data_IF_873788907140
#
_entry.id   IF_873788907140
#
_cell.length_a   1.000
_cell.length_b   1.000
_cell.length_c   1.000
_cell.angle_alpha   90.00
_cell.angle_beta   90.00
_cell.angle_gamma   90.00
#
_symmetry.space_group_name_H-M   'P 1'
#
loop_
_entity.id
_entity.type
_entity.pdbx_description
1 polymer ?
#
# COMPACT_ATOMS: atom_id res chain seq x y z
N UNK A 1 11.24 -18.33 16.01
CA UNK A 1 11.91 -16.82 16.05
C UNK A 1 13.15 -17.12 14.62
N UNK A 2 12.96 -16.16 13.85
CA UNK A 2 13.70 -15.94 12.65
C UNK A 2 15.40 -16.26 12.50
N UNK A 3 15.95 -16.93 11.79
CA UNK A 3 17.49 -16.10 12.09
C UNK A 3 18.02 -15.11 11.36
N UNK A 4 17.20 -14.79 9.86
CA UNK A 4 17.48 -13.97 9.12
C UNK A 4 16.08 -13.36 8.47
N UNK A 5 15.94 -12.20 8.55
CA UNK A 5 14.63 -11.16 7.79
C UNK A 5 15.26 -10.52 6.90
N UNK A 6 14.79 -10.60 5.75
CA UNK A 6 15.25 -9.26 4.61
C UNK A 6 14.09 -8.16 4.81
N UNK A 7 14.35 -7.13 4.65
CA UNK A 7 13.52 -5.61 4.74
C UNK A 7 13.72 -4.75 3.23
N UNK A 8 12.69 -5.11 2.79
CA UNK A 8 11.90 -4.95 1.13
C UNK A 8 11.38 -3.35 2.06
N UNK A 9 12.42 -2.69 2.26
CA UNK A 9 12.43 -1.03 2.22
C UNK A 9 13.87 -0.18 2.31
N UNK A 10 13.52 0.90 2.34
CA UNK A 10 14.76 2.04 2.55
C UNK A 10 14.38 2.73 3.89
N UNK A 11 15.82 3.70 3.86
CA UNK A 11 15.07 4.77 4.99
C UNK A 11 14.94 4.54 6.16
N UNK A 12 14.69 5.94 7.01
CA UNK A 12 14.22 5.05 8.12
C UNK A 12 13.51 4.13 8.49
N UNK A 13 12.61 3.45 8.18
CA UNK A 13 11.70 2.50 8.65
C UNK A 13 12.47 1.25 7.90
N UNK A 14 13.54 0.78 7.12
CA UNK A 14 14.78 -0.17 7.43
C UNK A 14 15.10 -0.21 8.60
N UNK A 15 15.92 0.62 9.00
CA UNK A 15 16.60 1.18 10.20
C UNK A 15 16.16 0.89 11.24
N UNK A 16 14.48 1.02 10.96
CA UNK A 16 13.74 0.58 12.86
C UNK A 16 13.77 -0.59 12.43
N UNK A 17 12.93 -1.23 11.97
CA UNK A 17 13.04 -2.59 11.50
C UNK A 17 14.56 -3.61 11.62
N UNK A 18 15.53 -3.10 11.36
CA UNK A 18 17.21 -3.58 11.53
C UNK A 18 17.24 -3.71 12.95
N UNK A 19 17.14 -2.02 13.65
CA UNK A 19 17.25 -2.09 15.46
C UNK A 19 16.45 -3.09 16.14
N UNK A 20 15.12 -3.55 15.70
CA UNK A 20 14.45 -4.56 16.16
C UNK A 20 14.88 -5.80 16.05
N UNK A 21 15.51 -6.23 14.75
CA UNK A 21 16.12 -7.66 14.37
C UNK A 21 17.46 -7.40 15.20
N UNK A 22 17.79 -6.47 15.42
CA UNK A 22 19.54 -6.75 16.23
C UNK A 22 19.26 -7.03 17.69
N UNK A 23 18.09 -6.08 18.24
CA UNK A 23 17.26 -6.44 19.74
C UNK A 23 17.36 -7.51 20.46
N UNK A 24 16.68 -8.53 19.05
CA UNK A 24 16.30 -10.00 19.05
C UNK A 24 16.97 -10.96 18.59
N UNK A 25 18.42 -10.15 17.89
CA UNK A 25 19.38 -11.48 17.72
C UNK A 25 19.35 -11.87 16.48
N UNK A 26 18.05 -11.35 15.69
CA UNK A 26 18.17 -11.70 14.13
C UNK A 26 19.00 -10.89 13.15
N UNK A 27 19.32 -11.94 12.04
CA UNK A 27 20.43 -11.25 11.38
C UNK A 27 19.49 -10.31 9.92
N UNK A 28 20.24 -9.75 9.45
CA UNK A 28 19.50 -8.82 8.39
C UNK A 28 19.53 -8.60 7.21
N UNK A 29 19.00 -8.72 6.30
CA UNK A 29 19.50 -8.27 4.76
C UNK A 29 18.73 -6.89 4.06
N UNK A 30 19.53 -6.05 4.18
CA UNK A 30 19.26 -4.19 3.62
C UNK A 30 19.39 -4.56 1.83
N UNK A 31 17.83 -4.47 1.41
CA UNK A 31 17.93 -4.25 -0.06
C UNK A 31 17.90 -2.89 -0.49
N UNK A 32 18.50 -2.71 -1.41
CA UNK A 32 18.68 -1.26 -2.19
C UNK A 32 19.08 -1.04 -3.63
N UNK A 33 18.26 0.00 -4.04
CA UNK A 33 18.88 1.03 -5.25
C UNK A 33 20.14 0.94 -5.69
N UNK A 34 20.61 0.70 -6.78
CA UNK A 34 22.52 1.50 -7.19
C UNK A 34 22.19 3.29 -6.14
N UNK A 35 21.45 3.49 -6.22
CA UNK A 35 21.34 5.10 -5.96
C UNK A 35 21.74 5.03 -4.48
N UNK A 36 20.93 4.05 -3.47
CA UNK A 36 20.93 4.23 -2.06
C UNK A 36 22.08 2.96 -1.27
N UNK A 37 23.06 2.53 -2.34
CA UNK A 37 24.30 1.56 -2.28
C UNK A 37 25.04 2.70 -0.65
N UNK A 38 25.18 3.83 -0.42
CA UNK A 38 25.65 4.16 0.40
C UNK A 38 25.40 4.99 1.49
N UNK A 39 23.78 4.56 1.57
CA UNK A 39 22.73 4.76 2.84
C UNK A 39 23.11 4.03 4.16
N UNK A 40 22.88 4.93 4.82
CA UNK A 40 22.71 4.17 6.30
C UNK A 40 22.38 3.00 6.76
N UNK A 41 21.17 3.00 6.34
CA UNK A 41 20.36 1.57 6.13
C UNK A 41 21.05 0.08 6.06
N UNK A 42 21.91 0.76 4.77
CA UNK A 42 22.71 -0.70 4.11
C UNK A 42 23.96 -0.76 4.85
N UNK A 43 24.91 -0.20 4.86
CA UNK A 43 25.85 0.19 5.97
C UNK A 43 25.69 -0.53 7.00
N UNK A 44 24.31 -0.74 7.70
CA UNK A 44 24.51 -1.46 9.20
C UNK A 44 23.67 -2.29 8.97
N UNK A 45 22.82 -3.16 8.22
CA UNK A 45 22.86 -4.11 7.94
C UNK A 45 23.99 -5.52 8.23
N UNK A 46 23.32 -6.81 8.17
CA UNK A 46 24.71 -7.69 8.04
C UNK A 46 24.97 -7.98 6.86
N UNK A 47 24.05 -8.36 5.98
CA UNK A 47 24.07 -8.06 4.40
C UNK A 47 23.44 -7.15 3.56
N UNK A 48 23.39 -7.10 2.65
CA UNK A 48 22.82 -6.41 1.60
C UNK A 48 22.93 -6.41 0.37
N UNK A 49 21.89 -6.53 -0.56
CA UNK A 49 21.71 -6.88 -2.00
C UNK A 49 20.99 -5.67 -2.83
N UNK A 50 21.90 -5.25 -3.84
CA UNK A 50 21.76 -4.46 -4.90
C UNK A 50 20.46 -4.58 -5.77
N UNK A 51 19.05 -4.22 -5.77
CA UNK A 51 18.12 -4.54 -6.57
C UNK A 51 17.72 -4.11 -7.70
N UNK A 52 18.57 -3.17 -8.00
CA UNK A 52 18.58 -2.87 -9.44
C UNK A 52 18.57 -0.88 -9.48
N UNK A 53 18.28 -0.07 -10.72
CA UNK A 53 18.72 1.34 -10.05
C UNK A 53 18.05 2.08 -9.85
N UNK A 54 18.21 3.47 -10.10
CA UNK A 54 17.26 4.82 -8.69
C UNK A 54 15.87 4.36 -9.14
N UNK A 55 15.59 4.11 -9.99
CA UNK A 55 13.93 4.49 -9.91
C UNK A 55 13.15 2.84 -8.95
N UNK A 56 12.53 3.47 -8.40
CA UNK A 56 11.66 2.23 -7.82
C UNK A 56 10.65 1.43 -8.30
N UNK A 57 10.35 1.69 -9.16
CA UNK A 57 9.55 1.10 -10.32
C UNK A 57 10.49 -0.12 -10.93
N UNK A 58 11.79 0.34 -11.02
CA UNK A 58 12.71 -1.02 -11.63
C UNK A 58 14.17 -1.39 -9.88
N UNK A 59 13.33 -1.09 -8.99
CA UNK A 59 14.09 -1.26 -7.72
C UNK A 59 12.75 -2.41 -6.74
N UNK A 60 12.66 -1.29 -5.72
CA UNK A 60 11.30 -1.10 -4.40
C UNK A 60 10.51 -2.04 -5.09
N UNK A 61 10.09 -1.54 -6.39
CA UNK A 61 8.68 -1.84 -6.55
C UNK A 61 8.79 -3.50 -7.23
N UNK A 62 9.76 -3.86 -7.82
CA UNK A 62 10.33 -5.15 -8.74
C UNK A 62 9.96 -6.29 -7.53
N UNK A 63 8.90 -6.65 -7.90
CA UNK A 63 8.87 -8.24 -6.94
C UNK A 63 9.58 -9.53 -6.85
N UNK A 64 9.98 -9.84 -8.45
CA UNK A 64 11.13 -10.97 -8.92
C UNK A 64 12.21 -10.57 -8.14
N UNK A 65 12.89 -9.09 -8.28
CA UNK A 65 14.23 -8.63 -7.54
C UNK A 65 13.96 -9.43 -6.27
N UNK A 66 13.22 -8.19 -5.28
CA UNK A 66 13.06 -9.20 -3.92
C UNK A 66 13.44 -10.18 -3.63
N UNK A 67 12.09 -10.88 -3.90
CA UNK A 67 11.83 -12.58 -3.66
C UNK A 67 13.49 -13.27 -4.17
N UNK A 68 14.34 -12.85 -5.28
CA UNK A 68 15.46 -13.46 -5.10
C UNK A 68 16.66 -13.23 -4.65
N UNK A 69 16.49 -11.69 -4.31
CA UNK A 69 17.33 -11.11 -2.69
C UNK A 69 16.89 -11.80 -1.67
N UNK A 70 16.09 -12.25 -1.49
CA UNK A 70 15.39 -13.21 -0.34
C UNK A 70 16.14 -14.95 -0.60
N UNK A 71 15.91 -15.45 -1.48
CA UNK A 71 16.55 -16.39 -1.98
C UNK A 71 18.09 -16.81 -1.72
N UNK A 72 18.84 -15.98 -2.27
CA UNK A 72 20.08 -15.75 -2.23
C UNK A 72 20.89 -15.75 -1.63
N UNK A 73 20.15 -15.10 -0.39
CA UNK A 73 20.51 -14.94 1.11
C UNK A 73 20.36 -15.39 2.67
N UNK A 74 19.45 -16.60 2.15
CA UNK A 74 18.73 -17.52 2.57
C UNK A 74 17.65 -17.02 4.02
N UNK A 75 17.03 -15.79 3.37
CA UNK A 75 16.13 -15.46 4.21
C UNK A 75 15.33 -15.79 4.41
N UNK A 76 14.33 -15.96 5.86
CA UNK A 76 13.50 -16.80 5.93
C UNK A 76 11.93 -16.02 6.38
N UNK A 77 12.14 -14.89 6.34
CA UNK A 77 10.57 -13.91 6.51
C UNK A 77 11.16 -12.68 5.42
N UNK A 78 10.43 -11.79 5.06
CA UNK A 78 10.53 -10.62 4.30
C UNK A 78 8.88 -9.30 4.81
N UNK A 79 9.89 -8.36 5.60
CA UNK A 79 9.62 -7.43 6.42
C UNK A 79 9.39 -6.15 5.83
N UNK A 80 7.68 -5.30 5.00
CA UNK A 80 8.04 -4.65 3.93
C UNK A 80 8.12 -3.39 3.82
N UNK A 81 7.76 -2.72 5.84
CA UNK A 81 7.69 -1.57 6.26
C UNK A 81 6.51 -1.12 5.75
N UNK A 82 6.32 0.27 5.43
CA UNK A 82 5.16 0.76 5.00
C UNK A 82 5.41 1.83 3.63
N UNK A 83 4.56 2.31 2.99
CA UNK A 83 4.64 2.29 1.47
C UNK A 83 4.70 1.23 0.70
N UNK A 84 5.80 1.39 -0.73
CA UNK A 84 5.97 0.64 -1.89
C UNK A 84 5.09 -0.99 -1.56
N UNK A 85 5.46 -1.94 -1.40
CA UNK A 85 4.85 -3.38 -1.53
C UNK A 85 3.84 -3.72 -0.17
N UNK A 86 4.15 -2.92 1.37
CA UNK A 86 4.14 -3.36 2.27
C UNK A 86 1.68 -3.68 2.35
N UNK A 87 1.10 -2.95 1.48
CA UNK A 87 -0.07 -3.05 1.22
C UNK A 87 -0.24 -3.72 0.03
N UNK A 88 0.46 -4.28 -0.89
CA UNK A 88 0.32 -4.73 -1.93
C UNK A 88 0.17 -6.67 -1.44
N UNK A 89 -1.34 -7.13 -2.06
CA UNK A 89 -1.68 -8.67 -1.53
C UNK A 89 -0.94 -9.54 -2.18
N UNK A 90 -1.03 -9.06 -3.95
CA UNK A 90 0.02 -9.76 -4.83
C UNK A 90 1.03 -10.03 -4.26
N UNK A 91 2.10 -9.24 -3.68
CA UNK A 91 3.06 -9.17 -3.08
C UNK A 91 3.43 -10.08 -2.08
N UNK A 92 2.50 -10.29 -0.89
CA UNK A 92 2.45 -10.84 0.28
C UNK A 92 2.02 -12.57 -0.79
N UNK A 93 1.07 -12.55 -1.16
CA UNK A 93 0.97 -13.88 -1.25
C UNK A 93 1.85 -14.68 -2.33
N UNK A 94 3.15 -13.90 -3.05
CA UNK A 94 3.84 -14.27 -3.36
C UNK A 94 5.34 -14.86 -2.77
N UNK A 95 4.96 -13.56 -1.69
CA UNK A 95 6.19 -13.98 -0.26
C UNK A 95 5.72 -15.60 0.40
N UNK A 96 4.83 -15.66 0.27
CA UNK A 96 4.06 -17.05 0.76
C UNK A 96 4.74 -18.11 -0.09
N UNK A 97 3.73 -17.82 -1.35
CA UNK A 97 4.26 -18.96 -2.62
C UNK A 97 5.57 -19.60 -2.54
N UNK A 98 6.47 -18.36 -2.19
CA UNK A 98 8.12 -18.47 -2.46
C UNK A 98 8.59 -19.14 -1.19
N UNK A 99 7.77 -19.53 -0.20
CA UNK A 99 8.18 -20.50 0.87
C UNK A 99 8.77 -19.20 1.79
N UNK A 100 8.50 -18.04 2.19
CA UNK A 100 8.78 -17.05 3.15
C UNK A 100 8.12 -16.35 3.85
N UNK A 101 8.03 -16.17 4.62
CA UNK A 101 7.39 -15.43 5.70
C UNK A 101 7.23 -13.93 5.67
N UNK A 102 5.50 -13.93 5.07
CA UNK A 102 5.32 -12.13 4.96
C UNK A 102 4.96 -11.69 6.61
N UNK A 103 5.56 -10.74 7.02
CA UNK A 103 5.62 -10.35 8.20
C UNK A 103 4.82 -9.04 8.27
N UNK A 104 3.15 -9.11 8.02
CA UNK A 104 2.27 -8.25 7.96
C UNK A 104 1.28 -9.53 7.73
N UNK A 105 -0.03 -8.87 7.64
CA UNK A 105 -1.32 -9.24 8.02
C UNK A 105 -1.52 -10.18 6.47
N UNK A 106 -2.71 -11.44 6.45
CA UNK A 106 -2.58 -12.51 5.55
C UNK A 106 -3.02 -11.69 3.87
N UNK A 107 -2.50 -12.17 3.19
CA UNK A 107 -2.96 -11.64 1.35
C UNK A 107 -4.34 -11.13 1.38
N UNK A 108 -5.41 -12.20 1.82
CA UNK A 108 -6.96 -11.50 2.08
C UNK A 108 -7.23 -10.31 3.05
N UNK A 109 -6.06 -10.35 3.49
CA UNK A 109 -6.98 -9.14 4.60
C UNK A 109 -6.28 -8.26 4.24
N UNK A 110 -4.93 -7.90 3.55
CA UNK A 110 -4.70 -7.40 2.74
C UNK A 110 -5.33 -6.27 1.30
N UNK A 111 -5.99 -7.35 1.05
CA UNK A 111 -7.04 -7.16 -0.36
C UNK A 111 -8.28 -6.75 -0.32
N UNK A 112 -8.70 -6.98 1.12
CA UNK A 112 -9.98 -6.29 1.84
C UNK A 112 -10.15 -5.32 2.96
N UNK A 113 -8.67 -5.03 3.14
CA UNK A 113 -8.71 -3.80 3.82
C UNK A 113 -7.99 -2.50 2.89
N UNK A 114 -7.81 -3.14 1.76
CA UNK A 114 -6.95 -1.90 0.65
C UNK A 114 -7.72 -1.48 -0.47
N UNK A 115 -8.52 -2.13 -0.46
CA UNK A 115 -9.75 -1.24 -1.16
C UNK A 115 -10.75 -0.86 0.17
N UNK A 116 -10.79 0.91 -0.28
CA UNK A 116 -11.56 1.25 1.44
C UNK A 116 -13.25 1.43 1.07
N UNK A 117 -13.91 0.55 -0.01
CA UNK A 117 -15.35 0.84 -0.12
C UNK A 117 -15.07 -0.99 0.70
N UNK A 118 -14.55 -1.90 -0.15
CA UNK A 118 -15.17 -3.27 0.93
C UNK A 118 -14.56 -2.92 2.13
N UNK A 119 -13.64 -2.66 2.61
CA UNK A 119 -13.13 -2.31 3.86
C UNK A 119 -14.36 -1.59 4.83
N UNK A 120 -14.73 -0.23 4.20
CA UNK A 120 -15.85 0.12 5.00
C UNK A 120 -16.92 -0.88 5.11
N UNK A 121 -17.46 -1.69 4.32
CA UNK A 121 -18.37 -2.29 4.46
C UNK A 121 -18.23 -4.10 5.18
N UNK A 122 -16.91 -4.03 5.23
CA UNK A 122 -16.21 -5.15 6.63
C UNK A 122 -16.53 -4.73 7.96
N UNK A 123 -16.22 -2.70 7.54
CA UNK A 123 -16.63 -2.30 9.53
C UNK A 123 -18.13 -2.26 9.89
N UNK A 124 -18.73 -2.65 8.48
CA UNK A 124 -19.72 -1.89 8.64
C UNK A 124 -21.13 -3.68 9.41
N UNK A 125 -20.37 -4.35 8.50
CA UNK A 125 -20.66 -6.06 9.09
C UNK A 125 -19.73 -6.34 10.56
N UNK A 126 -18.89 -5.70 10.98
CA UNK A 126 -18.88 -6.04 12.16
C UNK A 126 -19.25 -5.01 13.23
N UNK A 127 -20.56 -4.07 12.80
CA UNK A 127 -20.96 -3.36 13.73
C UNK A 127 -20.16 -1.74 13.68
N UNK A 128 -19.04 -1.43 13.42
CA UNK A 128 -18.49 -0.60 13.46
C UNK A 128 -18.97 0.74 13.05
N UNK A 129 -19.17 1.86 12.76
CA UNK A 129 -19.33 3.34 12.96
C UNK A 129 -18.86 3.61 12.07
N UNK A 130 -19.71 3.69 10.76
CA UNK A 130 -19.17 4.35 9.48
C UNK A 130 -19.13 5.56 9.20
N UNK A 131 -18.38 6.56 8.21
CA UNK A 131 -19.06 7.67 7.81
C UNK A 131 -20.29 7.86 7.00
N UNK A 132 -21.36 8.51 7.65
CA UNK A 132 -22.16 8.75 5.52
C UNK A 132 -21.41 8.82 4.86
N UNK A 133 -22.33 8.07 3.63
CA UNK A 133 -21.84 8.57 2.53
C UNK A 133 -21.79 7.25 1.39
N UNK A 134 -21.26 7.11 -0.35
CA UNK A 134 -21.97 6.09 -0.76
C UNK A 134 -21.90 4.84 -0.51
N UNK A 135 -22.79 4.45 -0.65
CA UNK A 135 -23.14 2.70 -0.39
C UNK A 135 -22.14 1.84 -0.98
N UNK A 136 -21.17 1.89 -1.20
CA UNK A 136 -20.05 1.91 -2.13
C UNK A 136 -19.19 2.60 -3.18
N UNK A 137 -18.54 1.96 -4.10
CA UNK A 137 -18.31 2.64 -5.55
C UNK A 137 -19.37 3.76 -5.95
N UNK A 138 -18.81 5.08 -6.70
CA UNK A 138 -20.03 5.68 -7.15
C UNK A 138 -20.23 5.15 -8.39
N UNK A 139 -21.28 5.27 -8.81
CA UNK A 139 -21.75 4.92 -10.08
C UNK A 139 -21.56 5.67 -11.57
N UNK A 140 -21.62 5.05 -12.63
CA UNK A 140 -21.33 5.93 -13.87
C UNK A 140 -22.32 6.99 -14.40
N UNK A 141 -23.43 6.95 -13.78
CA UNK A 141 -24.74 7.37 -14.58
C UNK A 141 -24.57 8.99 -13.32
N UNK A 142 -24.59 10.40 -13.90
CA UNK A 142 -24.18 11.84 -13.36
C UNK A 142 -25.19 11.74 -12.23
N UNK A 143 -26.59 11.36 -12.91
CA UNK A 143 -28.23 11.63 -12.34
C UNK A 143 -28.03 11.04 -11.05
N UNK A 144 -27.31 9.89 -10.81
CA UNK A 144 -27.35 9.35 -9.79
C UNK A 144 -26.27 9.57 -8.92
N UNK A 145 -25.04 9.71 -9.17
CA UNK A 145 -24.29 10.69 -8.74
C UNK A 145 -24.63 11.69 -7.60
N UNK A 146 -25.28 12.51 -8.29
CA UNK A 146 -25.85 13.93 -8.00
C UNK A 146 -26.47 13.99 -6.94
N UNK A 147 -27.93 12.27 -6.80
CA UNK A 147 -28.83 12.08 -5.92
C UNK A 147 -28.31 11.54 -4.92
N UNK A 148 -26.66 10.69 -5.15
CA UNK A 148 -26.07 10.39 -3.75
C UNK A 148 -25.85 11.37 -2.78
N UNK A 149 -24.69 12.28 -3.81
CA UNK A 149 -24.55 13.88 -3.05
C UNK A 149 -25.29 14.70 -2.48
N UNK A 150 -26.65 14.99 -2.58
CA UNK A 150 -27.57 15.18 -2.23
C UNK A 150 -28.28 14.46 -1.00
N UNK A 151 -28.17 12.95 -1.01
CA UNK A 151 -28.37 12.78 0.20
C UNK A 151 -27.31 12.35 1.59
N UNK A 152 -26.32 12.36 0.83
CA UNK A 152 -25.08 12.14 2.23
C UNK A 152 -25.60 13.95 2.63
N UNK A 153 -25.41 15.13 1.97
CA UNK A 153 -25.35 16.35 2.32
C UNK A 153 -24.21 17.25 1.89
N UNK A 154 -24.29 18.12 1.24
CA UNK A 154 -22.37 18.95 1.36
C UNK A 154 -22.47 19.53 2.65
N UNK A 155 -21.07 19.91 3.01
CA UNK A 155 -20.04 19.08 1.62
C UNK A 155 -19.33 17.66 1.76
N UNK A 156 -19.28 17.50 0.70
CA UNK A 156 -18.93 15.74 0.37
C UNK A 156 -17.60 15.83 -0.07
N UNK A 157 -16.91 14.79 0.39
CA UNK A 157 -15.66 14.36 0.03
C UNK A 157 -15.56 12.96 -1.17
N UNK A 158 -15.17 12.75 -2.16
CA UNK A 158 -14.76 11.85 -3.22
C UNK A 158 -13.36 11.76 -2.98
N UNK A 159 -13.55 9.93 -2.59
CA UNK A 159 -12.20 9.41 -2.53
C UNK A 159 -11.93 8.33 -3.49
N UNK A 160 -10.52 7.98 -3.87
CA UNK A 160 -10.32 6.93 -4.18
C UNK A 160 -10.35 5.83 -3.53
N UNK A 161 -11.20 4.69 -4.59
CA UNK A 161 -10.94 3.84 -3.27
C UNK A 161 -9.33 2.60 -2.74
N UNK A 162 -8.53 2.34 -3.98
CA UNK A 162 -7.54 2.24 -4.04
C UNK A 162 -6.10 3.49 -3.33
N UNK A 163 -6.78 4.26 -2.70
CA UNK A 163 -5.97 5.57 -2.93
C UNK A 163 -5.00 5.33 -1.63
N UNK A 164 -3.52 5.90 -1.61
CA UNK A 164 -2.80 6.49 0.09
C UNK A 164 -2.56 7.51 -0.54
N UNK A 165 -1.81 7.85 1.21
CA UNK A 165 -0.98 9.12 1.42
C UNK A 165 -1.87 10.65 0.80
N UNK A 166 -2.80 10.25 1.03
CA UNK A 166 -3.65 11.73 1.04
C UNK A 166 -3.77 12.46 -0.67
N UNK A 167 -3.58 11.43 -1.34
CA UNK A 167 -3.97 11.68 -2.72
C UNK A 167 -5.10 10.91 -3.51
N UNK A 168 -5.61 11.56 -4.49
CA UNK A 168 -7.12 11.01 -5.27
C UNK A 168 -8.07 10.88 -4.12
N UNK A 169 -8.20 12.57 -3.49
CA UNK A 169 -9.19 12.70 -2.61
C UNK A 169 -9.16 14.66 -2.65
N UNK A 170 -10.85 14.53 -2.78
CA UNK A 170 -11.45 16.41 -3.15
C UNK A 170 -12.57 16.89 -2.17
N UNK A 171 -12.76 17.84 -1.22
CA UNK A 171 -13.72 18.22 -0.76
C UNK A 171 -14.73 19.09 -2.12
N UNK A 172 -15.89 18.61 -2.26
CA UNK A 172 -16.73 19.18 -2.48
C UNK A 172 -17.91 20.00 -1.75
N UNK A 173 -17.86 20.95 -1.97
CA UNK A 173 -19.10 22.29 -1.46
C UNK A 173 -20.18 22.63 -1.79
N UNK A 174 -20.17 22.16 -3.55
CA UNK A 174 -21.17 22.15 -3.97
C UNK A 174 -21.83 21.28 -4.84
N UNK A 175 -23.20 21.07 -5.48
CA UNK A 175 -23.60 20.01 -6.50
C UNK A 175 -23.06 20.58 -7.60
N UNK A 176 -23.08 22.17 -8.21
CA UNK A 176 -22.56 22.23 -9.52
C UNK A 176 -21.12 22.01 -9.76
N UNK A 177 -20.43 21.81 -8.55
CA UNK A 177 -18.59 21.17 -8.66
C UNK A 177 -18.54 19.44 -8.58
N UNK A 178 -19.87 18.61 -8.32
CA UNK A 178 -20.10 17.27 -7.85
C UNK A 178 -19.01 16.60 -8.92
N UNK A 179 -19.84 16.72 -10.10
CA UNK A 179 -19.28 15.80 -11.57
C UNK A 179 -18.09 16.20 -12.14
N UNK A 180 -17.16 17.18 -12.01
CA UNK A 180 -15.63 17.71 -12.57
C UNK A 180 -15.37 16.93 -11.29
N UNK A 181 -15.15 17.06 -9.89
CA UNK A 181 -14.46 16.22 -9.13
C UNK A 181 -14.64 15.09 -8.80
N UNK A 182 -15.74 14.57 -9.62
CA UNK A 182 -15.42 12.92 -9.50
C UNK A 182 -14.38 12.64 -10.99
N UNK A 183 -14.87 13.19 -11.94
CA UNK A 183 -14.19 12.88 -13.36
C UNK A 183 -12.63 13.16 -13.17
N UNK A 184 -12.38 14.35 -11.95
CA UNK A 184 -11.12 14.68 -11.87
C UNK A 184 -10.23 13.74 -11.14
N UNK A 185 -11.34 13.13 -9.75
CA UNK A 185 -10.94 12.40 -8.86
C UNK A 185 -10.26 11.09 -9.45
N UNK A 186 -11.08 10.13 -10.40
CA UNK A 186 -11.02 9.07 -11.39
C UNK A 186 -9.53 9.12 -12.19
N UNK A 187 -9.77 10.24 -12.66
CA UNK A 187 -8.43 10.06 -13.67
C UNK A 187 -7.02 10.53 -12.60
N UNK A 188 -6.67 10.60 -11.70
CA UNK A 188 -5.95 11.21 -10.83
C UNK A 188 -6.18 9.72 -10.15
N UNK A 189 -7.22 9.37 -9.79
CA UNK A 189 -6.76 7.65 -9.10
C UNK A 189 -6.26 6.28 -10.09
N UNK A 190 -6.78 6.53 -10.94
CA UNK A 190 -6.06 5.51 -12.45
C UNK A 190 -4.56 6.20 -12.60
N UNK A 191 -4.04 7.48 -12.60
CA UNK A 191 -2.92 7.30 -12.75
C UNK A 191 -1.64 6.93 -11.87
N UNK A 192 -2.38 7.06 -10.78
CA UNK A 192 -1.83 7.45 -8.96
C UNK A 192 -1.72 5.63 -8.77
N UNK A 193 -2.72 4.92 -8.89
CA UNK A 193 -3.38 3.59 -8.03
C UNK A 193 -3.59 2.45 -9.27
N UNK A 194 -3.52 2.64 -10.51
CA UNK A 194 -4.05 2.40 -11.56
C UNK A 194 -5.73 1.20 -11.52
N UNK A 195 -6.63 2.44 -10.23
CA UNK A 195 -7.63 2.10 -10.28
C UNK A 195 -8.39 3.00 -10.15
N UNK A 196 -9.83 3.21 -11.25
CA UNK A 196 -10.18 4.44 -11.22
C UNK A 196 -11.47 4.64 -10.31
N UNK A 197 -11.71 3.65 -9.07
CA UNK A 197 -12.80 3.42 -8.81
C UNK A 197 -12.94 4.88 -7.72
N UNK A 198 -13.59 5.57 -7.39
CA UNK A 198 -14.16 6.57 -5.88
C UNK A 198 -15.48 6.04 -5.60
N UNK A 199 -15.18 6.97 -4.71
CA UNK A 199 -16.54 6.69 -3.28
C UNK A 199 -16.74 8.00 -2.72
N UNK A 200 -17.91 7.88 -1.88
CA UNK A 200 -18.53 9.58 -1.25
C UNK A 200 -18.31 8.77 0.49
#
# INVERSE_FOLDING_TARGET
MFEKILIANRGEIALRVLRACRELGVKTVAVHSEADTEAKYVKLADESVCIGPAPSGLSYLNVPAIISAAEVTDSEAIHPGYGFLSENADFAERVEQSGFVFIGPRPETIRLMGDKVSAKDAMKVAGVPCVPGSDGALPEDPKEIVKIGRAVGYPVIIKAAGGGGGRGMRVVHTEAALLNAVTTTRAEAQAAFSNPVVYM
#
